data_IF_124635533859
#
_entry.id   IF_124635533859
#
_cell.length_a   1.000
_cell.length_b   1.000
_cell.length_c   1.000
_cell.angle_alpha   90.00
_cell.angle_beta   90.00
_cell.angle_gamma   90.00
#
_symmetry.space_group_name_H-M   'P 1'
#
loop_
_entity.id
_entity.type
_entity.pdbx_description
1 polymer ?
#
# COMPACT_ATOMS: atom_id res chain seq x y z
N UNK A 1 15.72 9.16 3.17
CA UNK A 1 15.03 10.32 2.40
C UNK A 1 13.36 9.75 3.35
N UNK A 2 12.24 10.78 3.07
CA UNK A 2 11.33 10.59 3.05
C UNK A 2 10.53 10.51 1.45
N UNK A 3 10.05 9.27 0.95
CA UNK A 3 9.39 8.40 -0.30
C UNK A 3 8.19 9.48 -0.28
N UNK A 4 7.91 10.56 -1.75
CA UNK A 4 6.88 11.02 -1.94
C UNK A 4 6.50 11.14 -3.04
N UNK A 5 5.50 10.38 -3.30
CA UNK A 5 5.01 10.58 -4.79
C UNK A 5 3.63 10.90 -4.71
N UNK A 6 3.21 11.99 -5.31
CA UNK A 6 1.70 13.06 -5.63
C UNK A 6 1.55 13.55 -6.56
N UNK A 7 1.26 12.91 -7.38
CA UNK A 7 1.33 14.09 -8.86
C UNK A 7 -0.02 14.60 -8.47
N UNK A 8 0.12 15.58 -9.60
CA UNK A 8 -1.55 16.93 -9.84
C UNK A 8 -2.66 15.81 -10.10
N UNK A 9 -2.47 14.65 -10.69
CA UNK A 9 -4.00 14.07 -11.55
C UNK A 9 -4.41 13.17 -9.89
N UNK A 10 -3.61 13.20 -9.11
CA UNK A 10 -4.05 12.76 -7.56
C UNK A 10 -4.91 13.84 -6.93
N UNK A 11 -4.71 14.93 -7.22
CA UNK A 11 -5.50 15.86 -6.40
C UNK A 11 -6.72 16.49 -6.91
N UNK A 12 -6.67 16.04 -7.91
CA UNK A 12 -7.87 16.04 -8.93
C UNK A 12 -8.88 15.22 -9.36
N UNK A 13 -8.17 13.45 -8.78
CA UNK A 13 -8.96 12.45 -8.19
C UNK A 13 -9.54 12.49 -6.94
N UNK A 14 -8.90 13.16 -5.70
CA UNK A 14 -9.60 13.12 -4.28
C UNK A 14 -10.65 14.34 -4.65
N UNK A 15 -10.41 15.35 -5.02
CA UNK A 15 -11.76 15.99 -5.12
C UNK A 15 -12.79 15.74 -6.07
N UNK A 16 -12.86 14.79 -7.30
CA UNK A 16 -13.97 14.07 -7.76
C UNK A 16 -14.42 12.64 -6.67
N UNK A 17 -13.38 11.91 -5.91
CA UNK A 17 -13.91 11.77 -5.05
C UNK A 17 -14.88 12.02 -3.54
N UNK A 18 -14.40 13.12 -3.36
CA UNK A 18 -15.34 14.07 -2.21
C UNK A 18 -16.38 14.44 -2.73
N UNK A 19 -16.58 15.07 -3.79
CA UNK A 19 -18.03 14.47 -3.93
C UNK A 19 -18.84 13.98 -4.64
N UNK A 20 -18.29 12.61 -4.66
CA UNK A 20 -19.38 11.29 -5.22
C UNK A 20 -19.77 10.82 -3.47
N UNK A 21 -18.69 10.92 -3.08
CA UNK A 21 -18.94 10.12 -1.29
C UNK A 21 -20.25 9.80 -0.95
N UNK A 22 -20.77 11.33 -0.72
CA UNK A 22 -22.17 11.47 -0.24
C UNK A 22 -23.61 10.40 -0.94
N UNK A 23 -23.24 10.41 -1.67
CA UNK A 23 -24.33 9.39 -2.46
C UNK A 23 -24.06 7.93 -2.59
N UNK A 24 -22.63 7.55 -2.16
CA UNK A 24 -22.19 5.91 -1.86
C UNK A 24 -22.75 5.73 -0.48
N UNK A 25 -23.33 3.98 -0.69
CA UNK A 25 -23.53 3.18 0.61
C UNK A 25 -22.41 2.98 1.07
N UNK A 26 -21.83 1.89 0.32
CA UNK A 26 -20.84 1.13 0.71
C UNK A 26 -19.34 1.55 0.47
N UNK A 27 -18.23 1.61 0.88
CA UNK A 27 -16.72 1.86 0.48
C UNK A 27 -16.22 0.22 0.12
N UNK A 28 -15.71 0.13 -0.86
CA UNK A 28 -14.58 -0.53 -1.14
C UNK A 28 -12.98 -0.48 -1.20
N UNK A 29 -12.87 -0.30 0.03
CA UNK A 29 -10.92 -0.46 0.31
C UNK A 29 -10.38 -1.68 -0.33
N UNK A 30 -9.46 -1.10 -1.42
CA UNK A 30 -8.38 -2.58 -1.75
C UNK A 30 -7.08 -1.68 -1.49
N UNK A 31 -6.72 -2.78 -0.24
CA UNK A 31 -5.28 -3.21 -0.05
C UNK A 31 -4.53 -4.25 -0.46
N UNK A 32 -3.07 -3.83 -0.53
CA UNK A 32 -2.26 -4.76 -0.81
C UNK A 32 -2.00 -5.46 0.75
N UNK A 33 -1.87 -6.77 0.55
CA UNK A 33 -2.21 -7.66 1.39
C UNK A 33 -0.61 -8.23 2.08
N UNK A 34 0.04 -7.71 1.47
CA UNK A 34 1.61 -7.27 2.00
C UNK A 34 2.02 -6.60 2.60
N UNK A 35 1.12 -5.34 2.73
CA UNK A 35 1.26 -4.22 3.71
C UNK A 35 -0.15 -3.49 4.01
N UNK A 36 -0.92 -4.37 4.43
CA UNK A 36 -2.21 -3.66 4.79
C UNK A 36 -2.02 -2.15 5.48
N UNK A 37 -1.53 -1.70 6.27
CA UNK A 37 -1.82 -0.42 7.53
C UNK A 37 -1.05 0.76 5.84
N UNK A 38 0.60 0.19 5.26
CA UNK A 38 0.95 0.93 4.64
C UNK A 38 0.17 1.61 3.20
N UNK A 39 -1.00 0.15 2.68
CA UNK A 39 -1.74 0.53 1.56
C UNK A 39 -3.13 1.51 1.63
N UNK A 40 -3.61 1.87 2.88
CA UNK A 40 -4.68 1.95 4.03
C UNK A 40 -4.25 3.55 3.44
N UNK A 41 -5.28 4.91 2.44
CA UNK A 41 -5.19 6.07 2.59
C UNK A 41 -5.75 6.27 3.77
N UNK A 42 -5.21 7.31 4.51
CA UNK A 42 -5.86 8.22 5.53
C UNK A 42 -7.12 9.15 5.49
N UNK A 43 -6.61 9.51 4.17
CA UNK A 43 -7.50 10.67 3.49
C UNK A 43 -8.68 10.12 3.35
N UNK A 44 -8.70 8.70 2.67
CA UNK A 44 -9.90 7.82 2.47
C UNK A 44 -10.94 7.54 3.85
N UNK A 45 -9.89 7.38 4.94
CA UNK A 45 -10.99 7.05 6.17
C UNK A 45 -11.10 8.44 6.76
N UNK A 46 -10.67 9.90 6.36
CA UNK A 46 -11.52 10.80 6.97
C UNK A 46 -12.25 11.19 5.93
N UNK A 47 -12.79 11.54 4.79
CA UNK A 47 -13.54 11.18 3.63
C UNK A 47 -14.96 10.58 3.61
N UNK A 48 -14.48 9.38 4.45
CA UNK A 48 -15.81 8.28 4.43
C UNK A 48 -16.28 8.07 5.59
N UNK A 49 -16.11 9.17 6.38
CA UNK A 49 -16.75 9.26 7.90
C UNK A 49 -17.17 8.10 8.15
N UNK A 50 -18.47 7.49 8.91
CA UNK A 50 -19.18 6.92 9.40
C UNK A 50 -19.73 5.77 8.29
N UNK A 51 -19.35 5.91 6.85
CA UNK A 51 -19.87 5.01 6.22
C UNK A 51 -19.12 3.66 6.16
N UNK A 52 -19.73 2.37 6.11
CA UNK A 52 -19.23 1.44 6.20
C UNK A 52 -18.16 0.98 5.40
N UNK A 53 -17.43 0.48 5.62
CA UNK A 53 -16.27 -0.33 4.41
C UNK A 53 -16.10 -2.10 4.25
N UNK A 54 -15.92 -2.50 3.02
CA UNK A 54 -15.24 -3.49 2.49
C UNK A 54 -13.90 -3.47 1.98
N UNK A 55 -13.02 -3.40 3.45
CA UNK A 55 -11.42 -3.62 3.26
C UNK A 55 -11.17 -4.69 2.56
N UNK A 56 -10.73 -5.21 1.29
CA UNK A 56 -9.97 -5.89 0.61
C UNK A 56 -8.61 -5.89 0.26
N UNK A 57 -8.06 -7.19 1.56
CA UNK A 57 -6.85 -7.33 1.57
C UNK A 57 -6.41 -8.41 0.01
N UNK A 58 -6.17 -7.65 -1.29
CA UNK A 58 -5.82 -8.36 -2.67
C UNK A 58 -4.50 -8.70 -2.30
N UNK A 59 -3.92 -9.70 -3.08
CA UNK A 59 -2.73 -10.00 -3.61
C UNK A 59 -2.23 -11.02 -2.50
N UNK A 60 -3.46 -11.98 -2.48
CA UNK A 60 -3.33 -12.88 -1.11
C UNK A 60 -2.27 -14.01 -1.34
N UNK A 61 -2.11 -13.96 -2.21
CA UNK A 61 -1.28 -15.21 -2.83
C UNK A 61 0.29 -14.92 -2.85
N UNK A 62 0.50 -13.90 -2.73
CA UNK A 62 2.28 -12.92 -2.37
C UNK A 62 1.82 -12.68 -1.01
N UNK A 63 0.84 -12.61 -0.04
CA UNK A 63 0.85 -12.25 1.29
C UNK A 63 1.38 -13.97 2.03
N UNK A 64 1.91 -13.29 3.21
CA UNK A 64 2.44 -14.53 4.68
C UNK A 64 0.21 -14.43 5.26
N UNK A 65 0.08 -15.71 5.18
CA UNK A 65 -1.13 -16.08 5.59
C UNK A 65 -1.52 -16.10 6.92
N UNK A 66 -0.33 -16.47 7.65
CA UNK A 66 -0.82 -16.19 8.95
C UNK A 66 -1.05 -14.60 9.58
N UNK A 67 -0.13 -14.06 9.14
CA UNK A 67 0.12 -12.23 8.83
C UNK A 67 -1.42 -11.58 8.58
N UNK A 68 -2.54 -11.94 7.34
CA UNK A 68 -3.07 -11.97 7.09
C UNK A 68 -4.17 -12.07 7.41
N UNK A 69 -4.05 -12.81 8.43
CA UNK A 69 -5.76 -13.31 9.13
C UNK A 69 -5.57 -12.60 10.43
N UNK A 70 -4.01 -12.51 11.01
CA UNK A 70 -3.32 -11.26 12.19
C UNK A 70 -4.12 -9.69 11.51
N UNK A 71 -4.31 -9.26 10.21
CA UNK A 71 -4.68 -8.10 9.61
C UNK A 71 -6.38 -7.71 9.64
N UNK A 72 -6.53 -9.58 9.37
CA UNK A 72 -8.29 -8.98 8.85
C UNK A 72 -8.83 -8.81 10.70
N UNK A 73 -8.23 -9.78 11.54
CA UNK A 73 -8.85 -9.59 12.95
C UNK A 73 -8.60 -8.20 13.06
N UNK A 74 -7.27 -7.25 12.64
CA UNK A 74 -6.83 -5.83 13.30
C UNK A 74 -7.98 -4.79 12.79
N UNK A 75 -8.31 -4.82 11.54
CA UNK A 75 -9.07 -3.93 10.36
C UNK A 75 -10.07 -4.09 11.11
N UNK A 76 -11.29 -5.20 11.38
CA UNK A 76 -12.45 -5.85 12.07
C UNK A 76 -12.98 -5.41 13.26
N UNK A 77 -12.06 -5.09 13.67
CA UNK A 77 -12.16 -4.05 15.66
C UNK A 77 -12.55 -3.14 15.16
N UNK A 78 -12.86 -2.00 13.89
CA UNK A 78 -13.37 -0.89 13.78
C UNK A 78 -14.84 -1.05 13.50
N UNK A 79 -15.25 0.06 13.90
CA UNK A 79 -16.91 -0.44 13.61
C UNK A 79 -17.75 0.03 11.98
N UNK A 80 -18.18 -0.90 11.54
CA UNK A 80 -18.72 -0.63 10.13
C UNK A 80 -17.65 -0.94 9.73
N UNK A 81 -16.98 -1.95 10.11
CA UNK A 81 -15.66 -2.17 8.89
C UNK A 81 -15.80 -4.08 8.84
N UNK A 82 -15.94 -4.49 7.47
CA UNK A 82 -15.33 -6.14 7.37
C UNK A 82 -13.84 -6.01 6.19
N UNK A 83 -13.59 -7.23 6.31
CA UNK A 83 -12.19 -7.04 5.78
C UNK A 83 -12.44 -8.68 5.20
N UNK A 84 -11.63 -9.19 4.22
CA UNK A 84 -11.21 -9.76 3.15
C UNK A 84 -10.12 -10.11 2.46
N UNK A 85 -9.20 -11.13 2.60
CA UNK A 85 -8.29 -11.36 1.94
C UNK A 85 -8.93 -12.38 0.37
N UNK A 86 -8.01 -11.91 -0.96
CA UNK A 86 -8.33 -12.56 -1.76
C UNK A 86 -7.43 -12.65 -2.91
N UNK A 87 -7.46 -13.22 -3.76
CA UNK A 87 -6.87 -13.20 -4.71
C UNK A 87 -7.30 -13.06 -6.38
N UNK A 88 -7.10 -12.28 -7.22
CA UNK A 88 -7.63 -12.35 -8.40
C UNK A 88 -8.05 -13.31 -9.56
N UNK A 89 -7.29 -14.18 -9.25
CA UNK A 89 -6.76 -15.65 -9.77
C UNK A 89 -8.36 -16.35 -9.66
N UNK A 90 -8.95 -15.88 -8.78
CA UNK A 90 -10.31 -16.55 -7.56
C UNK A 90 -11.20 -16.17 -8.26
N UNK A 91 -12.22 -16.18 -9.37
CA UNK A 91 -12.93 -15.28 -8.70
C UNK A 91 -14.44 -15.19 -8.00
N UNK A 92 -14.27 -16.27 -6.88
CA UNK A 92 -15.17 -16.98 -6.47
C UNK A 92 -15.14 -16.26 -5.50
N UNK A 93 -13.50 -16.22 -4.76
CA UNK A 93 -13.43 -14.91 -3.83
C UNK A 93 -13.44 -13.39 -4.13
N UNK A 94 -13.40 -13.09 -5.32
CA UNK A 94 -13.90 -11.57 -5.86
C UNK A 94 -15.22 -11.48 -5.56
N UNK A 95 -16.24 -12.27 -5.89
CA UNK A 95 -17.69 -12.35 -5.30
C UNK A 95 -18.14 -11.80 -4.23
N UNK A 96 -17.28 -12.71 -3.23
CA UNK A 96 -17.68 -12.52 -2.06
C UNK A 96 -17.95 -10.90 -1.35
N UNK A 97 -16.96 -10.31 -2.18
CA UNK A 97 -16.96 -8.64 -2.04
C UNK A 97 -18.48 -8.09 -1.78
N UNK A 98 -18.97 -8.42 -3.20
CA UNK A 98 -20.33 -7.97 -3.02
C UNK A 98 -21.45 -8.24 -1.95
N UNK A 99 -21.15 -9.78 -1.60
CA UNK A 99 -22.11 -10.07 -0.06
C UNK A 99 -21.34 -9.94 1.08
N UNK A 100 -20.19 -8.67 1.08
CA UNK A 100 -19.74 -7.94 2.28
C UNK A 100 -20.86 -6.82 2.13
N UNK A 101 -20.89 -6.31 1.02
CA UNK A 101 -21.43 -5.03 0.55
C UNK A 101 -23.04 -4.77 0.82
N UNK A 102 -23.68 -6.27 0.92
CA UNK A 102 -25.05 -6.39 1.20
C UNK A 102 -25.32 -6.47 2.41
N UNK A 103 -24.27 -7.31 3.11
CA UNK A 103 -24.22 -7.27 4.53
C UNK A 103 -24.43 -6.04 5.65
N UNK A 104 -23.37 -5.00 4.95
CA UNK A 104 -22.79 -3.32 5.32
C UNK A 104 -24.31 -2.61 4.69
N UNK A 105 -24.89 -2.89 3.77
CA UNK A 105 -26.20 -2.22 3.78
C UNK A 105 -27.79 -3.11 2.90
N UNK A 106 -28.20 -3.76 4.43
CA UNK A 106 -29.19 -4.89 4.42
C UNK A 106 -30.43 -3.28 4.19
N UNK A 107 -30.47 -2.05 4.15
CA UNK A 107 -31.63 -1.41 4.29
C UNK A 107 -31.84 -0.93 2.56
N UNK A 108 -31.33 -0.80 1.92
CA UNK A 108 -31.06 -1.04 0.28
C UNK A 108 -31.59 -1.98 -0.47
N UNK A 109 -31.26 -3.12 -0.15
CA UNK A 109 -32.14 -4.57 -0.58
C UNK A 109 -33.53 -4.40 -0.30
N UNK A 110 -33.32 -4.82 1.25
CA UNK A 110 -35.06 -4.28 1.60
C UNK A 110 -36.55 -3.54 0.36
N UNK A 111 -35.40 -2.41 0.45
CA UNK A 111 -36.62 -1.27 -0.90
C UNK A 111 -36.17 -1.55 -2.06
N UNK A 112 -36.15 -2.34 -2.73
CA UNK A 112 -35.16 -3.40 -3.67
C UNK A 112 -34.58 -1.89 -4.56
N UNK A 113 -33.64 -0.92 -4.06
CA UNK A 113 -32.77 -0.34 -4.81
C UNK A 113 -31.16 -0.66 -4.79
N UNK A 114 -30.59 -0.24 -5.84
CA UNK A 114 -29.30 -0.62 -5.83
C UNK A 114 -28.57 -0.31 -4.77
N UNK A 115 -27.30 -0.86 -4.19
CA UNK A 115 -26.53 -0.53 -3.54
C UNK A 115 -25.39 0.02 -4.77
N UNK A 116 -24.85 1.46 -4.02
CA UNK A 116 -23.97 2.06 -4.73
C UNK A 116 -23.05 1.77 -3.59
N UNK A 117 -21.76 1.59 -4.35
CA UNK A 117 -20.60 1.16 -3.94
C UNK A 117 -19.42 1.98 -4.37
N UNK A 118 -18.26 2.44 -4.29
CA UNK A 118 -17.36 3.18 -5.05
C UNK A 118 -15.73 2.29 -4.40
N UNK A 119 -15.01 1.76 -5.73
CA UNK A 119 -13.61 1.08 -5.39
C UNK A 119 -13.12 2.25 -5.39
N UNK A 120 -12.41 1.93 -4.23
CA UNK A 120 -10.76 2.91 -4.08
C UNK A 120 -9.62 2.06 -3.43
N UNK A 121 -8.66 2.48 -3.30
CA UNK A 121 -7.14 2.14 -2.79
C UNK A 121 -6.48 3.23 -3.54
N UNK A 122 -4.98 2.73 -3.43
CA UNK A 122 -3.37 2.94 -3.77
C UNK A 122 -3.46 2.54 -5.40
N UNK A 123 -2.19 3.44 -6.21
CA UNK A 123 -2.21 2.88 -7.59
C UNK A 123 -1.80 0.95 -7.44
N UNK A 124 -1.63 0.79 -8.41
CA UNK A 124 -1.37 -1.14 -8.63
C UNK A 124 -1.71 -1.91 -7.51
N UNK A 125 -2.63 -1.55 -7.08
CA UNK A 125 -3.15 -3.05 -5.81
C UNK A 125 -4.39 -3.63 -6.53
N UNK A 126 -4.84 -3.33 -7.37
CA UNK A 126 -5.40 -4.60 -8.86
C UNK A 126 -6.62 -3.90 -8.56
N UNK A 127 -7.33 -2.87 -8.36
CA UNK A 127 -8.71 -2.67 -8.44
C UNK A 127 -9.44 -2.66 -9.85
N UNK A 128 -8.87 -2.31 -10.77
CA UNK A 128 -9.11 -3.28 -12.15
C UNK A 128 -9.49 -4.26 -12.15
N UNK A 129 -8.51 -4.68 -11.89
CA UNK A 129 -8.81 -6.24 -12.17
C UNK A 129 -10.00 -7.17 -10.87
N UNK A 130 -9.77 -6.10 -10.28
CA UNK A 130 -11.19 -6.79 -9.35
C UNK A 130 -12.57 -6.25 -10.21
N UNK A 131 -12.77 -5.00 -10.57
CA UNK A 131 -13.85 -4.32 -11.32
C UNK A 131 -13.78 -5.29 -12.31
N UNK A 132 -13.05 -5.90 -12.94
CA UNK A 132 -13.17 -6.55 -14.40
C UNK A 132 -13.41 -8.07 -13.88
N UNK A 133 -13.03 -8.71 -12.81
CA UNK A 133 -13.37 -9.66 -12.53
C UNK A 133 -15.24 -9.63 -11.87
N UNK A 134 -15.44 -8.74 -11.18
CA UNK A 134 -16.44 -8.60 -10.84
C UNK A 134 -17.81 -8.28 -11.86
N UNK A 135 -17.19 -7.40 -12.90
CA UNK A 135 -18.14 -7.09 -14.32
C UNK A 135 -18.41 -8.38 -15.01
N UNK A 136 -17.95 -9.40 -15.03
CA UNK A 136 -17.50 -10.26 -15.74
C UNK A 136 -16.94 -10.14 -17.42
N UNK A 137 -16.66 -9.31 -17.47
CA UNK A 137 -15.46 -8.41 -18.69
C UNK A 137 -15.02 -7.42 -18.41
N UNK A 138 -14.19 -7.30 -19.47
CA UNK A 138 -13.00 -6.18 -19.53
C UNK A 138 -13.68 -4.51 -19.35
N UNK A 139 -13.82 -3.96 -18.42
CA UNK A 139 -14.23 -2.35 -18.16
C UNK A 139 -13.00 -1.47 -18.78
N UNK A 140 -12.23 -1.78 -17.28
CA UNK A 140 -11.28 -1.10 -16.87
C UNK A 140 -9.89 -1.67 -17.13
N UNK A 141 -9.11 -0.61 -17.59
CA UNK A 141 -8.09 -0.61 -18.07
C UNK A 141 -7.25 -1.22 -17.19
N UNK A 142 -6.21 -2.41 -17.32
CA UNK A 142 -5.33 -3.03 -16.50
C UNK A 142 -3.69 -2.73 -16.62
N UNK A 143 -3.00 -2.49 -15.85
CA UNK A 143 -1.14 -2.31 -16.13
C UNK A 143 -0.71 -2.06 -15.14
N UNK A 144 0.58 -2.85 -14.77
CA UNK A 144 1.81 -2.11 -13.92
C UNK A 144 2.03 -1.28 -13.79
N UNK A 145 1.41 -0.02 -14.70
CA UNK A 145 2.39 1.41 -13.89
C UNK A 145 1.16 1.88 -12.95
N UNK A 146 1.68 2.56 -12.29
CA UNK A 146 0.80 3.61 -11.29
C UNK A 146 -0.12 4.91 -12.32
N UNK A 147 -0.93 4.91 -11.63
CA UNK A 147 -2.19 5.44 -13.23
C UNK A 147 -2.85 5.27 -14.50
N UNK A 148 -3.33 3.85 -13.96
CA UNK A 148 -3.77 3.74 -15.17
C UNK A 148 -4.92 4.24 -15.54
N UNK A 149 -5.97 4.33 -14.77
CA UNK A 149 -7.32 4.47 -14.37
C UNK A 149 -7.56 6.20 -14.26
N UNK A 150 -7.77 6.83 -15.53
CA UNK A 150 -7.63 8.17 -15.22
C UNK A 150 -9.49 9.26 -15.47
N UNK A 151 -10.20 8.18 -14.96
CA UNK A 151 -11.17 9.19 -14.42
C UNK A 151 -12.44 8.36 -13.92
N UNK A 152 -12.98 8.97 -13.08
CA UNK A 152 -14.29 8.23 -12.38
C UNK A 152 -15.34 7.33 -13.43
N UNK A 153 -15.84 6.15 -12.86
CA UNK A 153 -16.75 5.62 -13.96
C UNK A 153 -17.71 4.60 -13.43
N UNK A 154 -18.73 4.48 -13.69
CA UNK A 154 -19.87 4.33 -13.19
C UNK A 154 -20.46 2.87 -14.11
N UNK A 155 -20.42 1.71 -13.24
CA UNK A 155 -20.38 0.65 -13.80
C UNK A 155 -22.12 -0.01 -13.13
N UNK A 156 -22.31 -0.30 -13.60
CA UNK A 156 -24.00 -1.44 -13.54
C UNK A 156 -23.56 -2.98 -13.22
N UNK A 157 -23.42 -3.58 -12.18
CA UNK A 157 -22.71 -5.00 -12.01
C UNK A 157 -24.17 -6.00 -12.27
N UNK A 158 -25.40 -5.25 -13.00
CA UNK A 158 -26.69 -6.09 -12.89
C UNK A 158 -27.22 -6.76 -11.87
N UNK A 159 -26.37 -6.98 -10.70
CA UNK A 159 -26.70 -8.16 -9.76
C UNK A 159 -27.35 -7.08 -8.63
N UNK A 160 -27.79 -5.91 -8.57
CA UNK A 160 -28.23 -5.12 -7.48
C UNK A 160 -27.15 -4.41 -6.83
N UNK A 161 -26.16 -4.04 -7.45
CA UNK A 161 -25.11 -2.62 -7.34
C UNK A 161 -24.83 -2.19 -8.23
N UNK A 162 -24.50 -0.83 -7.56
CA UNK A 162 -23.80 -0.18 -8.96
C UNK A 162 -22.22 0.24 -8.06
N UNK A 163 -21.20 -0.08 -8.94
CA UNK A 163 -20.00 0.71 -8.82
C UNK A 163 -19.09 1.38 -9.31
N UNK A 164 -18.77 2.73 -8.38
CA UNK A 164 -18.13 3.86 -8.80
C UNK A 164 -16.47 3.56 -8.86
N UNK A 165 -15.61 3.64 -10.15
CA UNK A 165 -13.86 2.85 -10.01
C UNK A 165 -13.92 4.48 -9.98
N UNK A 166 -12.82 4.13 -8.98
CA UNK A 166 -11.81 5.55 -8.79
C UNK A 166 -10.26 5.26 -9.16
N UNK A 167 -9.73 6.33 -9.69
CA UNK A 167 -8.11 6.14 -9.91
C UNK A 167 -7.94 5.68 -9.03
N UNK A 168 -6.53 5.48 -8.92
CA UNK A 168 -5.12 4.64 -7.90
C UNK A 168 -5.07 6.19 -7.13
N UNK A 169 -4.87 6.56 -5.73
CA UNK A 169 -4.74 7.79 -5.37
C UNK A 169 -3.73 6.95 -3.57
N UNK A 170 -2.62 7.92 -3.80
CA UNK A 170 -1.74 7.84 -2.79
C UNK A 170 -2.62 9.24 -2.06
N UNK A 171 -1.60 9.93 -0.60
CA UNK A 171 -1.86 11.17 0.06
C UNK A 171 -0.54 12.08 -0.06
N UNK A 172 -0.98 13.41 0.19
CA UNK A 172 0.10 14.23 -0.31
C UNK A 172 1.29 14.14 0.65
N UNK A 173 1.67 13.16 1.95
CA UNK A 173 1.84 13.61 2.64
C UNK A 173 1.98 11.84 3.62
N UNK A 174 3.05 10.95 3.20
CA UNK A 174 3.95 9.61 3.80
C UNK A 174 4.39 10.39 5.05
N UNK A 175 3.44 10.36 5.86
CA UNK A 175 4.17 10.66 7.37
C UNK A 175 5.11 9.59 7.93
N UNK A 176 4.54 8.33 7.92
CA UNK A 176 5.29 7.04 8.27
C UNK A 176 6.85 6.96 7.22
N UNK A 177 8.19 7.13 7.23
CA UNK A 177 8.95 6.76 6.50
C UNK A 177 9.10 5.42 6.36
N UNK A 178 8.34 4.36 6.90
CA UNK A 178 8.36 2.85 6.91
C UNK A 178 7.50 2.40 5.97
N UNK A 179 6.36 3.48 5.76
CA UNK A 179 5.30 2.79 5.08
C UNK A 179 5.62 3.74 3.33
N UNK A 180 6.35 4.82 3.56
CA UNK A 180 7.06 5.07 2.21
C UNK A 180 7.86 3.97 1.46
N UNK A 181 8.91 3.50 2.22
CA UNK A 181 9.57 2.02 1.47
C UNK A 181 8.75 1.16 1.47
N UNK A 182 7.96 0.34 2.36
CA UNK A 182 6.66 -0.46 1.82
C UNK A 182 6.08 -0.37 0.59
N UNK A 183 5.55 0.64 0.42
CA UNK A 183 4.72 1.05 -0.98
C UNK A 183 5.93 1.34 -1.72
N UNK A 184 7.02 1.55 -1.70
CA UNK A 184 7.88 1.51 -2.67
C UNK A 184 8.35 -0.06 -3.21
N UNK A 185 8.91 -0.85 -2.24
CA UNK A 185 9.60 -2.11 -2.55
C UNK A 185 8.11 -2.91 -3.10
N UNK A 186 7.16 -2.85 -3.42
CA UNK A 186 5.41 -3.37 -3.15
C UNK A 186 5.00 -2.88 -4.82
N UNK A 187 5.74 -1.44 -5.35
CA UNK A 187 5.33 -0.73 -6.72
C UNK A 187 4.71 -0.12 -7.05
N UNK A 188 3.68 0.42 -5.56
CA UNK A 188 2.94 1.51 -5.22
C UNK A 188 3.19 2.78 -5.98
N UNK A 189 4.46 2.96 -5.91
CA UNK A 189 5.08 4.41 -5.98
C UNK A 189 5.38 3.73 -7.65
N UNK A 190 5.83 5.06 -8.40
CA UNK A 190 6.71 4.59 -9.69
C UNK A 190 8.37 5.07 -9.24
N UNK A 191 8.79 3.70 -9.94
CA UNK A 191 10.17 3.34 -9.94
C UNK A 191 10.94 4.88 -10.27
N UNK A 192 10.59 5.78 -10.91
CA UNK A 192 11.40 6.79 -10.85
C UNK A 192 11.25 8.09 -10.25
N UNK A 193 10.66 7.75 -8.44
CA UNK A 193 10.34 8.93 -7.86
C UNK A 193 11.12 8.09 -6.21
N UNK A 194 12.18 7.02 -6.94
CA UNK A 194 12.88 6.39 -5.81
C UNK A 194 13.89 6.10 -5.74
N UNK A 195 14.99 5.44 -4.63
CA UNK A 195 16.23 5.52 -5.10
C UNK A 195 16.19 3.65 -4.59
N UNK A 196 16.27 2.96 -5.73
CA UNK A 196 16.24 1.57 -5.75
C UNK A 196 17.04 0.63 -4.53
N UNK A 197 18.58 1.42 -4.46
CA UNK A 197 19.25 0.87 -3.12
C UNK A 197 19.08 0.96 -1.79
N UNK A 198 18.35 1.79 -1.56
CA UNK A 198 17.42 2.61 -0.35
C UNK A 198 16.35 1.89 -0.35
N UNK A 199 15.78 1.67 -1.11
CA UNK A 199 14.25 0.66 -0.91
C UNK A 199 14.51 -1.02 -0.80
N UNK A 200 16.12 -1.65 -1.00
CA UNK A 200 16.42 -2.62 -0.99
C UNK A 200 16.70 -3.10 0.02
N UNK A 201 18.23 -2.19 0.73
CA UNK A 201 18.47 -2.34 1.81
C UNK A 201 17.13 -2.44 3.57
N UNK A 202 16.33 -1.54 2.99
CA UNK A 202 15.26 -1.47 3.91
C UNK A 202 14.86 -2.83 3.83
N UNK A 203 14.51 -3.12 2.57
CA UNK A 203 13.92 -4.91 2.43
C UNK A 203 14.63 -5.90 2.89
N UNK A 204 15.77 -6.18 2.50
CA UNK A 204 16.64 -7.13 2.56
C UNK A 204 16.53 -6.91 4.39
N UNK A 205 17.02 -6.41 4.99
CA UNK A 205 16.78 -5.74 6.54
C UNK A 205 16.00 -6.81 7.33
N UNK A 206 14.69 -6.06 6.45
CA UNK A 206 13.75 -6.50 7.04
C UNK A 206 13.17 -8.21 6.69
N UNK A 207 13.26 -8.50 5.18
CA UNK A 207 13.80 -9.95 4.79
C UNK A 207 14.46 -10.89 5.78
N UNK A 208 15.66 -10.29 6.29
CA UNK A 208 16.67 -11.16 7.31
C UNK A 208 16.51 -11.19 8.64
N UNK A 209 15.18 -10.75 9.15
CA UNK A 209 14.96 -10.66 10.39
C UNK A 209 13.70 -11.50 10.49
N UNK A 210 13.04 -11.24 9.76
CA UNK A 210 11.52 -12.18 9.86
C UNK A 210 11.40 -13.13 8.89
N UNK A 211 11.99 -13.29 7.93
CA UNK A 211 12.20 -14.34 6.60
C UNK A 211 13.37 -14.97 6.14
N UNK A 212 14.50 -15.33 7.19
CA UNK A 212 15.89 -15.90 6.45
C UNK A 212 15.94 -16.70 6.13
N UNK A 213 14.68 -17.82 6.13
CA UNK A 213 14.40 -19.14 5.96
C UNK A 213 14.37 -19.38 4.06
N UNK A 214 13.29 -17.92 3.98
CA UNK A 214 13.04 -17.54 2.79
C UNK A 214 14.48 -17.14 1.65
N UNK A 215 15.09 -16.13 1.88
CA UNK A 215 16.35 -15.77 1.63
C UNK A 215 17.01 -17.15 1.48
N UNK A 216 17.48 -17.92 2.42
CA UNK A 216 18.37 -18.89 2.26
C UNK A 216 18.05 -20.16 1.10
N UNK A 217 16.62 -20.37 0.98
CA UNK A 217 15.98 -21.38 -0.13
C UNK A 217 16.32 -20.54 -1.57
N UNK A 218 15.80 -19.31 -1.45
CA UNK A 218 15.91 -18.97 -2.71
C UNK A 218 16.59 -18.59 -3.31
N UNK A 219 18.35 -18.27 -2.56
CA UNK A 219 19.68 -17.80 -2.83
C UNK A 219 20.49 -18.94 -2.98
N UNK A 220 19.83 -20.32 -2.24
CA UNK A 220 20.80 -21.09 -2.11
C UNK A 220 22.03 -21.05 -0.87
N UNK A 221 21.51 -20.37 0.20
CA UNK A 221 22.52 -20.15 1.12
C UNK A 221 22.74 -20.95 2.13
N UNK A 222 23.79 -21.59 2.09
CA UNK A 222 23.84 -22.85 2.96
C UNK A 222 24.10 -22.65 4.74
N UNK A 223 25.29 -21.76 4.53
CA UNK A 223 25.51 -20.59 5.77
C UNK A 223 24.44 -19.79 6.25
N UNK A 224 24.96 -19.53 7.48
CA UNK A 224 24.11 -18.05 8.53
C UNK A 224 24.07 -17.00 7.46
N UNK A 225 23.02 -16.19 7.32
CA UNK A 225 23.11 -15.23 7.01
C UNK A 225 23.90 -14.18 7.28
N UNK A 226 24.43 -12.88 6.81
CA UNK A 226 25.69 -12.01 6.89
C UNK A 226 24.58 -11.13 8.03
N UNK A 227 25.05 -10.66 9.18
CA UNK A 227 24.97 -9.67 9.97
C UNK A 227 24.78 -8.30 9.28
N UNK A 228 25.42 -7.84 8.45
CA UNK A 228 25.60 -6.70 7.58
C UNK A 228 24.41 -6.90 6.04
N UNK A 229 23.63 -5.74 6.08
CA UNK A 229 23.36 -6.01 5.08
C UNK A 229 23.57 -5.51 3.83
N UNK A 230 24.89 -4.93 3.78
CA UNK A 230 26.05 -4.89 2.66
C UNK A 230 26.63 -5.92 2.22
N UNK A 231 27.00 -6.75 2.99
CA UNK A 231 27.03 -8.88 2.98
C UNK A 231 26.53 -9.27 2.57
N UNK A 232 25.37 -9.29 2.63
CA UNK A 232 24.25 -10.18 2.26
C UNK A 232 23.28 -9.97 0.78
N UNK A 233 23.47 -8.04 0.43
CA UNK A 233 23.35 -7.84 -0.67
C UNK A 233 24.41 -7.97 -1.89
N UNK A 234 25.67 -7.96 -1.18
CA UNK A 234 26.72 -8.32 -2.22
C UNK A 234 26.42 -10.02 -2.19
N UNK A 235 26.35 -11.03 -1.24
CA UNK A 235 25.73 -12.35 -1.95
C UNK A 235 24.72 -12.45 -2.75
N UNK A 236 23.51 -12.00 -2.45
CA UNK A 236 22.24 -12.02 -3.25
C UNK A 236 22.95 -11.71 -4.30
N UNK A 237 23.75 -10.28 -4.63
CA UNK A 237 24.20 -9.94 -6.30
C UNK A 237 24.97 -11.48 -6.63
N UNK A 238 26.06 -11.85 -5.77
CA UNK A 238 27.36 -13.12 -6.42
C UNK A 238 26.00 -13.94 -7.10
N UNK A 239 25.23 -14.43 -5.94
CA UNK A 239 24.22 -15.56 -6.45
C UNK A 239 23.54 -15.68 -7.57
N UNK A 240 22.89 -14.11 -8.04
CA UNK A 240 22.53 -13.59 -8.70
C UNK A 240 22.93 -13.41 -10.54
N UNK A 241 24.46 -13.35 -10.46
CA UNK A 241 25.04 -13.11 -11.29
C UNK A 241 24.88 -11.91 -11.97
N UNK A 242 24.85 -10.62 -10.90
CA UNK A 242 24.79 -8.96 -10.69
C UNK A 242 26.26 -8.49 -10.24
N UNK A 243 26.80 -8.77 -11.43
CA UNK A 243 28.56 -8.70 -11.56
C UNK A 243 28.46 -7.16 -12.09
N UNK A 244 29.47 -6.68 -12.43
CA UNK A 244 30.20 -5.72 -13.14
C UNK A 244 31.71 -6.41 -13.56
N UNK A 245 32.23 -5.58 -14.60
CA UNK A 245 33.69 -5.83 -15.14
C UNK A 245 34.45 -5.89 -13.99
N UNK A 246 35.46 -6.71 -13.48
CA UNK A 246 36.38 -6.85 -12.42
C UNK A 246 35.63 -7.91 -11.66
N UNK A 247 34.74 -8.50 -11.67
CA UNK A 247 34.10 -9.51 -11.14
C UNK A 247 33.46 -9.20 -9.54
N UNK A 248 33.09 -7.27 -9.55
CA UNK A 248 32.62 -6.38 -8.40
C UNK A 248 31.40 -6.53 -8.14
N UNK A 249 30.04 -6.99 -7.10
CA UNK A 249 28.95 -7.09 -7.11
C UNK A 249 28.73 -5.56 -8.07
N UNK A 250 27.56 -5.25 -9.04
CA UNK A 250 26.60 -4.33 -8.72
C UNK A 250 25.26 -4.55 -8.18
N UNK A 251 25.75 -3.77 -7.15
CA UNK A 251 24.53 -3.19 -5.87
C UNK A 251 23.43 -2.78 -6.32
N UNK A 252 23.18 -1.74 -7.33
CA UNK A 252 21.79 -1.70 -7.77
C UNK A 252 21.24 -2.91 -9.08
N UNK A 253 21.94 -3.36 -9.59
CA UNK A 253 21.39 -4.49 -10.07
C UNK A 253 20.78 -5.68 -9.36
N UNK A 254 21.52 -5.51 -8.19
CA UNK A 254 21.22 -6.76 -7.04
C UNK A 254 19.72 -6.22 -6.38
N UNK A 255 19.78 -4.88 -6.19
CA UNK A 255 18.67 -4.42 -5.45
C UNK A 255 17.29 -4.21 -6.78
N UNK A 256 17.42 -4.08 -7.64
CA UNK A 256 16.33 -4.66 -9.04
C UNK A 256 16.04 -5.81 -8.71
N UNK A 257 17.28 -6.74 -8.80
CA UNK A 257 16.64 -8.54 -8.49
C UNK A 257 15.85 -8.54 -7.16
N UNK A 258 15.98 -7.86 -6.27
CA UNK A 258 15.59 -8.41 -4.88
C UNK A 258 14.25 -7.97 -5.09
N UNK A 259 14.06 -6.71 -5.48
CA UNK A 259 12.85 -5.69 -5.63
C UNK A 259 11.86 -6.50 -6.41
N UNK A 260 12.32 -7.15 -7.62
CA UNK A 260 11.74 -7.78 -8.59
C UNK A 260 11.04 -9.05 -8.19
N UNK A 261 11.97 -9.90 -7.38
CA UNK A 261 11.23 -11.03 -6.97
C UNK A 261 10.59 -10.78 -5.49
N UNK A 262 10.85 -10.02 -4.97
CA UNK A 262 9.63 -9.64 -3.92
C UNK A 262 8.46 -9.53 -4.39
N UNK A 263 8.23 -8.53 -5.56
CA UNK A 263 6.82 -8.40 -6.01
C UNK A 263 6.25 -9.39 -7.08
N UNK A 264 7.27 -10.36 -7.72
CA UNK A 264 6.63 -11.25 -8.47
C UNK A 264 6.11 -12.47 -7.61
N UNK A 265 6.36 -12.36 -6.05
CA UNK A 265 6.10 -13.38 -5.97
C UNK A 265 7.60 -14.55 -5.31
N UNK A 266 8.25 -14.67 -5.90
CA UNK A 266 9.40 -15.49 -6.22
C UNK A 266 10.37 -15.76 -4.90
N UNK A 267 10.21 -15.02 -3.80
CA UNK A 267 10.82 -15.16 -2.54
C UNK A 267 9.64 -15.91 -1.73
N UNK A 268 8.58 -16.35 -2.10
CA UNK A 268 7.34 -16.68 -1.55
C UNK A 268 6.66 -15.80 -0.56
N UNK A 269 5.41 -16.23 -0.07
CA UNK A 269 4.68 -15.10 0.43
C UNK A 269 4.95 -14.52 1.59
N UNK A 270 5.66 -13.16 1.54
CA UNK A 270 5.53 -12.09 2.83
C UNK A 270 4.98 -11.25 2.77
N UNK A 271 4.76 -10.83 3.97
CA UNK A 271 3.97 -9.44 4.65
C UNK A 271 5.05 -8.25 5.30
N UNK A 272 5.09 -7.63 5.22
CA UNK A 272 6.02 -6.66 5.07
C UNK A 272 5.74 -6.20 6.69
N UNK A 273 4.96 -6.47 6.93
CA UNK A 273 4.35 -5.27 8.52
C UNK A 273 3.24 -6.29 9.49
N UNK A 274 3.06 -5.88 10.33
CA UNK A 274 2.22 -6.18 11.59
C UNK A 274 2.08 -4.98 12.39
N UNK A 275 0.57 -5.58 12.61
CA UNK A 275 0.04 -4.38 13.61
C UNK A 275 0.65 -3.87 15.41
N UNK A 276 1.44 -4.38 15.51
CA UNK A 276 2.33 -4.20 16.64
C UNK A 276 3.23 -3.63 16.46
N UNK A 277 4.24 -3.71 15.05
CA UNK A 277 4.98 -2.66 14.26
C UNK A 277 4.63 -1.62 14.03
N UNK A 278 3.49 -1.10 14.00
CA UNK A 278 2.61 0.24 12.77
C UNK A 278 2.51 0.51 14.53
N UNK A 279 1.78 0.17 15.50
CA UNK A 279 2.06 0.88 16.76
C UNK A 279 2.95 1.73 17.62
N UNK A 280 4.13 0.91 17.56
CA UNK A 280 4.99 1.36 17.30
C UNK A 280 5.74 2.40 16.78
N UNK A 281 5.55 2.36 15.46
CA UNK A 281 6.44 3.27 14.17
C UNK A 281 5.40 4.41 14.54
N UNK A 282 4.08 4.36 14.92
CA UNK A 282 3.28 6.01 14.87
C UNK A 282 3.54 6.69 16.01
N UNK A 283 4.46 5.68 17.43
CA UNK A 283 4.64 6.45 18.30
C UNK A 283 6.03 7.41 18.25
N UNK A 284 6.74 6.60 17.51
CA UNK A 284 8.20 7.29 17.17
C UNK A 284 7.77 8.23 16.10
N UNK A 285 6.88 8.13 15.46
CA UNK A 285 6.28 9.38 13.91
C UNK A 285 6.10 10.47 14.92
N UNK A 286 5.22 10.61 15.49
CA UNK A 286 4.61 11.60 16.93
C UNK A 286 5.49 12.00 17.61
N UNK A 287 6.52 11.53 18.17
CA UNK A 287 7.23 12.26 19.06
C UNK A 287 8.42 13.15 17.48
N UNK A 288 8.79 12.43 16.84
CA UNK A 288 9.77 13.00 15.67
C UNK A 288 8.98 14.70 15.18
N UNK A 289 7.55 14.17 15.05
CA UNK A 289 7.14 15.73 14.57
C UNK A 289 6.83 16.71 15.86
N UNK A 290 6.91 16.01 17.26
CA UNK A 290 7.00 17.11 17.96
C UNK A 290 8.32 17.78 18.31
N UNK A 291 9.33 17.00 17.75
CA UNK A 291 10.54 17.85 17.82
C UNK A 291 11.16 17.99 16.75
N UNK A 292 10.34 18.19 15.79
CA UNK A 292 10.55 19.09 14.49
C UNK A 292 9.59 20.33 14.47
N UNK A 293 8.49 20.21 15.14
CA UNK A 293 7.98 21.57 15.70
C UNK A 293 8.76 22.24 16.08
N UNK A 294 8.90 21.98 17.62
CA UNK A 294 9.75 22.37 18.74
C UNK A 294 10.87 23.50 17.97
N UNK A 295 11.79 22.54 17.16
CA UNK A 295 12.61 22.85 16.50
C UNK A 295 12.39 24.22 15.80
N UNK A 296 11.45 24.07 14.75
CA UNK A 296 10.71 25.22 14.12
C UNK A 296 10.20 26.58 14.83
N UNK A 297 9.99 26.47 16.23
CA UNK A 297 9.24 27.63 17.02
C UNK A 297 10.09 28.12 17.74
N UNK A 298 11.59 27.09 18.13
CA UNK A 298 12.58 28.02 18.79
C UNK A 298 13.50 28.66 17.47
N UNK A 299 13.57 28.03 16.06
CA UNK A 299 14.12 28.73 15.30
C UNK A 299 13.45 29.76 14.84
N UNK A 300 11.74 30.08 14.83
CA UNK A 300 10.86 31.68 14.49
C UNK A 300 11.62 32.75 15.47
N UNK A 301 11.33 31.98 17.12
CA UNK A 301 11.59 32.96 17.86
C UNK A 301 12.92 33.68 17.96
N UNK A 302 14.04 32.57 17.49
CA UNK A 302 15.14 33.34 17.37
C UNK A 302 15.37 34.19 16.30
N UNK A 303 14.88 33.80 15.00
CA UNK A 303 14.78 34.96 13.68
C UNK A 303 14.04 36.01 14.37
N UNK A 304 12.83 36.19 14.95
CA UNK A 304 12.17 37.42 15.92
C UNK A 304 13.22 38.14 16.76
N UNK A 305 13.94 37.45 17.30
CA UNK A 305 14.98 38.29 18.46
C UNK A 305 16.01 38.99 17.27
N UNK A 306 16.91 38.54 16.20
CA UNK A 306 17.80 38.80 15.98
C UNK A 306 17.34 40.04 15.16
N UNK A 307 15.92 39.95 14.77
CA UNK A 307 15.23 41.25 13.71
C UNK A 307 15.12 42.16 14.84
N UNK A 308 14.61 42.37 15.67
CA UNK A 308 14.81 43.19 16.92
C UNK A 308 15.41 43.66 17.48
N UNK A 309 16.81 43.00 17.13
CA UNK A 309 18.30 43.70 17.95
C UNK A 309 18.68 44.62 16.54
N UNK A 310 18.87 43.54 15.62
CA UNK A 310 18.69 44.78 14.51
C UNK A 310 17.92 45.68 13.92
N UNK A 311 17.05 46.02 14.25
CA UNK A 311 16.24 47.17 14.04
C UNK A 311 15.86 48.35 15.49
N UNK A 312 17.42 47.96 16.95
CA UNK A 312 17.90 49.11 17.26
C UNK A 312 19.41 49.54 16.76
#
# INVERSE_FOLDING_TARGET
MSIQWFPGHMHKALKEIEEVIPQVDVIIEVLDARIPFSSENPTIATLRGDKPVVKVLNKRDLADPEKTELWINHLEKEQGVKAIAITTSNPHEVQQILDLCRKLAPNRESIGKNIRTMIMGIPNVGKSTIINSLAGRTIAVTGNQPAVTRRQQRINLQNGVVLSDTPGVLWPKVENPHSGFRLAATGAVKDTAMEYDEVAFYTVEYLAQYYAERLKDRYQIEEDLPESDLELMELIGKKRGALQSGGRVNLHKASEILLHELRSGTLGQITLELPEMITKELVEVEIEEARKTEAKIKKKEERRKRYLKNKR
#
